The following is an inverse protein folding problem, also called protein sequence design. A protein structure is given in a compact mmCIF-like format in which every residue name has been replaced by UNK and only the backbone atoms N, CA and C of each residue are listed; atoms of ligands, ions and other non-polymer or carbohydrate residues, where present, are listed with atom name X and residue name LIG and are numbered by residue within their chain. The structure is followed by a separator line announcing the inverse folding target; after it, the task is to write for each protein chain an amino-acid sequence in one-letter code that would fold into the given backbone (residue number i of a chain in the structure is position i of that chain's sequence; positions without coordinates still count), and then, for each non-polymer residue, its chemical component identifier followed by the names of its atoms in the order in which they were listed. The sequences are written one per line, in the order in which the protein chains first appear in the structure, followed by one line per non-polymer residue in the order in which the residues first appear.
data_IF_696740167186
#
_entry.id   IF_696740167186
#
_cell.length_a   1.000
_cell.length_b   1.000
_cell.length_c   1.000
_cell.angle_alpha   90.00
_cell.angle_beta   90.00
_cell.angle_gamma   90.00
#
_symmetry.space_group_name_H-M   'P 1'
#
loop_
_entity.id
_entity.type
_entity.pdbx_description
1 polymer ?
#
# COMPACT_ATOMS: atom_id res chain seq x y z
N UNK A 1 -18.13 -13.48 -27.63
CA UNK A 1 -18.82 -14.21 -26.20
C UNK A 1 -18.72 -13.05 -25.43
N UNK A 2 -19.75 -13.15 -24.81
CA UNK A 2 -20.15 -11.90 -23.69
C UNK A 2 -18.84 -12.34 -22.67
N UNK A 3 -18.45 -11.62 -21.90
CA UNK A 3 -17.24 -11.39 -21.20
C UNK A 3 -17.40 -10.85 -20.15
N UNK A 4 -17.20 -11.15 -18.99
CA UNK A 4 -17.38 -10.53 -17.71
C UNK A 4 -16.06 -9.85 -16.76
N UNK A 5 -16.32 -8.87 -16.21
CA UNK A 5 -15.15 -8.51 -15.36
C UNK A 5 -15.31 -9.16 -13.63
N UNK A 6 -14.42 -9.77 -13.42
CA UNK A 6 -14.62 -9.93 -12.00
C UNK A 6 -13.34 -9.32 -11.48
N UNK A 7 -13.55 -9.49 -9.84
CA UNK A 7 -12.91 -9.80 -9.31
C UNK A 7 -12.82 -10.28 -7.72
N UNK A 8 -11.66 -10.95 -7.68
CA UNK A 8 -11.34 -11.59 -5.81
C UNK A 8 -10.31 -10.69 -4.94
N UNK A 9 -11.10 -10.27 -3.84
CA UNK A 9 -10.22 -9.00 -3.51
C UNK A 9 -10.25 -9.17 -1.71
N UNK A 10 -8.84 -9.58 -1.73
CA UNK A 10 -8.79 -9.79 -0.24
C UNK A 10 -8.44 -8.05 0.63
N UNK A 11 -8.55 -7.71 1.62
CA UNK A 11 -8.39 -6.37 2.21
C UNK A 11 -8.15 -6.16 3.70
N UNK A 12 -8.22 -5.18 3.86
CA UNK A 12 -7.93 -4.95 5.76
C UNK A 12 -8.80 -5.24 6.45
N UNK A 13 -10.40 -5.31 5.77
CA UNK A 13 -11.63 -4.86 6.10
C UNK A 13 -12.26 -6.53 6.34
N UNK A 14 -11.66 -7.55 6.28
CA UNK A 14 -11.92 -8.91 6.29
C UNK A 14 -11.16 -9.95 6.95
N UNK A 15 -10.00 -9.56 6.73
CA UNK A 15 -8.30 -10.06 6.90
C UNK A 15 -7.34 -9.81 8.21
N UNK A 16 -6.85 -10.52 8.45
CA UNK A 16 -5.73 -9.47 10.10
C UNK A 16 -5.12 -9.91 9.12
N UNK A 17 -3.76 -8.75 9.83
CA UNK A 17 -2.56 -8.60 9.23
C UNK A 17 -1.99 -10.05 8.95
N UNK A 18 -2.22 -10.77 9.67
CA UNK A 18 -1.30 -11.90 9.67
C UNK A 18 -1.45 -12.78 8.81
N UNK A 19 -3.13 -12.63 8.12
CA UNK A 19 -3.60 -13.39 6.60
C UNK A 19 -2.91 -12.86 5.29
N UNK A 20 -2.83 -11.22 5.59
CA UNK A 20 -2.78 -10.71 4.39
C UNK A 20 -1.56 -10.94 4.07
N UNK A 21 -0.45 -10.44 5.26
CA UNK A 21 1.11 -10.80 4.55
C UNK A 21 1.58 -12.08 4.48
N UNK A 22 0.97 -12.92 4.81
CA UNK A 22 0.70 -14.31 3.56
C UNK A 22 0.32 -14.20 2.54
N UNK A 23 -0.46 -13.70 1.84
CA UNK A 23 -0.85 -13.67 0.65
C UNK A 23 -0.35 -12.78 0.18
N UNK A 24 0.13 -11.78 0.26
CA UNK A 24 0.59 -10.38 -0.19
C UNK A 24 1.61 -10.93 -1.22
N UNK A 25 1.55 -10.36 -2.92
CA UNK A 25 3.02 -10.30 -3.57
C UNK A 25 3.65 -8.98 -3.58
N UNK A 26 4.89 -9.45 -3.96
CA UNK A 26 6.20 -8.46 -4.38
C UNK A 26 5.65 -8.28 -5.60
N UNK A 27 6.10 -6.70 -5.76
CA UNK A 27 6.01 -7.02 -7.55
C UNK A 27 6.57 -8.09 -8.21
N UNK A 28 8.02 -8.84 -7.91
CA UNK A 28 8.45 -9.79 -8.84
C UNK A 28 7.01 -10.71 -8.82
N UNK A 29 6.74 -11.47 -7.61
CA UNK A 29 5.71 -12.48 -7.28
C UNK A 29 4.32 -12.18 -8.24
N UNK A 30 3.76 -10.64 -8.08
CA UNK A 30 3.06 -10.36 -9.04
C UNK A 30 2.70 -10.49 -10.88
N UNK A 31 3.90 -10.14 -10.73
CA UNK A 31 4.45 -10.67 -12.29
C UNK A 31 4.22 -12.12 -12.60
N UNK A 32 5.06 -12.78 -11.40
CA UNK A 32 5.46 -13.99 -11.59
C UNK A 32 3.63 -15.16 -11.71
N UNK A 33 3.54 -14.59 -10.93
CA UNK A 33 1.57 -15.04 -10.62
C UNK A 33 0.56 -14.76 -11.42
N UNK A 34 0.65 -13.30 -12.67
CA UNK A 34 -0.08 -13.17 -13.65
C UNK A 34 0.44 -13.82 -14.67
N UNK A 35 1.74 -14.30 -15.16
CA UNK A 35 2.22 -15.32 -15.76
C UNK A 35 1.79 -16.66 -16.00
N UNK A 36 1.30 -17.31 -14.59
CA UNK A 36 0.78 -18.22 -14.59
C UNK A 36 -0.96 -18.12 -14.31
N UNK A 37 -1.52 -17.27 -13.99
CA UNK A 37 -2.60 -17.30 -14.58
C UNK A 37 -3.09 -17.20 -15.75
N UNK A 38 -1.89 -16.69 -16.86
CA UNK A 38 -1.78 -16.84 -18.06
C UNK A 38 -1.77 -18.26 -19.02
N UNK A 39 -0.70 -18.85 -17.95
CA UNK A 39 -0.78 -20.13 -18.42
C UNK A 39 -2.03 -21.26 -18.37
N UNK A 40 -2.47 -21.10 -17.35
CA UNK A 40 -3.62 -21.89 -16.78
C UNK A 40 -5.08 -21.67 -17.54
N UNK A 41 -5.51 -19.79 -17.50
CA UNK A 41 -6.98 -19.48 -17.96
C UNK A 41 -6.20 -18.86 -19.70
N UNK A 42 -7.19 -18.87 -20.45
CA UNK A 42 -7.83 -17.72 -21.74
C UNK A 42 -7.39 -16.90 -21.03
N UNK A 43 -7.27 -15.73 -20.56
CA UNK A 43 -7.37 -14.68 -20.52
C UNK A 43 -6.50 -13.08 -21.36
N UNK A 44 -7.44 -11.81 -21.82
CA UNK A 44 -6.62 -10.93 -21.98
C UNK A 44 -6.40 -10.10 -21.11
N UNK A 45 -7.34 -9.81 -20.35
CA UNK A 45 -7.43 -8.89 -19.30
C UNK A 45 -6.84 -8.98 -17.88
N UNK A 46 -6.22 -9.10 -17.40
CA UNK A 46 -5.71 -9.55 -15.95
C UNK A 46 -4.58 -8.39 -14.88
N UNK A 47 -5.65 -7.68 -13.87
CA UNK A 47 -4.84 -7.09 -13.33
C UNK A 47 -4.63 -7.43 -11.95
N UNK A 48 -3.33 -6.90 -11.00
CA UNK A 48 -2.90 -7.44 -9.90
C UNK A 48 -2.59 -6.39 -9.12
N UNK A 49 -3.10 -5.83 -8.09
CA UNK A 49 -2.76 -5.53 -7.06
C UNK A 49 -2.62 -5.69 -5.61
N UNK A 50 -1.46 -5.58 -5.34
CA UNK A 50 -0.80 -6.08 -4.03
C UNK A 50 -0.30 -5.37 -3.50
N UNK A 51 -1.04 -4.58 -2.44
CA UNK A 51 -0.13 -3.79 -1.32
C UNK A 51 -0.18 -4.17 0.50
N UNK A 52 0.15 -3.05 1.49
CA UNK A 52 -0.16 -4.08 2.72
C UNK A 52 -1.60 -4.36 3.33
N UNK A 53 -2.46 -3.35 2.29
CA UNK A 53 -3.67 -2.99 2.56
C UNK A 53 -4.53 -4.18 2.03
N UNK A 54 -4.52 -5.22 1.23
CA UNK A 54 -5.02 -5.59 -0.36
C UNK A 54 -4.13 -6.36 -1.06
N UNK A 55 -4.51 -7.46 -1.50
CA UNK A 55 -4.21 -8.36 -2.72
C UNK A 55 -5.65 -8.46 -2.83
N UNK A 56 -5.55 -8.02 -4.73
CA UNK A 56 -6.57 -7.91 -5.09
C UNK A 56 -6.71 -8.98 -6.75
N UNK A 57 -6.85 -9.27 -7.71
CA UNK A 57 -7.10 -10.28 -8.74
C UNK A 57 -7.93 -9.74 -9.67
N UNK A 58 -8.11 -9.14 -10.89
CA UNK A 58 -9.12 -8.85 -11.55
C UNK A 58 -8.87 -9.00 -12.80
N UNK A 59 -10.25 -10.27 -13.89
CA UNK A 59 -9.78 -10.75 -14.58
C UNK A 59 -11.08 -10.70 -16.14
N UNK A 60 -10.73 -10.12 -17.33
CA UNK A 60 -12.03 -10.32 -17.81
C UNK A 60 -12.03 -11.98 -18.26
N UNK A 61 -12.81 -12.59 -18.09
CA UNK A 61 -13.06 -13.64 -18.89
C UNK A 61 -14.61 -13.86 -19.33
N UNK A 62 -14.85 -15.02 -20.05
CA UNK A 62 -16.13 -15.69 -20.48
C UNK A 62 -16.91 -16.86 -19.66
N UNK A 63 -16.33 -16.74 -18.27
CA UNK A 63 -16.60 -18.04 -17.71
C UNK A 63 -15.83 -17.55 -15.80
N UNK A 64 -16.67 -17.57 -15.15
CA UNK A 64 -16.52 -17.39 -13.67
C UNK A 64 -15.02 -17.86 -13.11
N UNK A 65 -14.23 -17.41 -13.21
CA UNK A 65 -12.93 -18.02 -12.52
C UNK A 65 -12.60 -17.37 -11.04
N UNK A 66 -13.61 -16.94 -10.60
CA UNK A 66 -13.22 -16.39 -9.22
C UNK A 66 -12.67 -17.60 -8.09
N UNK A 67 -12.85 -18.81 -8.17
CA UNK A 67 -12.84 -19.75 -7.21
C UNK A 67 -11.34 -20.11 -7.23
N UNK A 68 -11.20 -20.75 -9.02
CA UNK A 68 -9.62 -21.01 -9.56
C UNK A 68 -8.84 -19.78 -9.28
N UNK A 69 -8.86 -18.70 -9.10
CA UNK A 69 -7.73 -17.76 -8.80
C UNK A 69 -7.53 -17.70 -7.62
N UNK A 70 -8.55 -17.60 -6.54
CA UNK A 70 -8.62 -17.86 -5.20
C UNK A 70 -7.25 -18.73 -5.14
N UNK A 71 -7.77 -20.69 -5.66
CA UNK A 71 -7.26 -21.38 -5.00
C UNK A 71 -5.57 -21.34 -5.60
N UNK A 72 -5.49 -20.67 -7.36
CA UNK A 72 -4.16 -20.38 -7.58
C UNK A 72 -3.34 -19.79 -7.01
N UNK A 73 -3.80 -18.77 -6.56
CA UNK A 73 -3.18 -17.58 -5.57
C UNK A 73 -2.27 -18.48 -4.31
N UNK A 74 -3.62 -19.03 -3.69
CA UNK A 74 -2.95 -19.87 -2.43
C UNK A 74 -1.91 -20.58 -2.78
N UNK A 75 -2.02 -21.66 -3.72
CA UNK A 75 -1.34 -22.77 -3.65
C UNK A 75 0.19 -21.45 -4.25
N UNK A 76 -0.09 -20.63 -5.28
CA UNK A 76 1.60 -20.14 -5.53
C UNK A 76 2.14 -19.66 -4.27
N UNK A 77 1.08 -18.95 -3.26
CA UNK A 77 2.02 -18.75 -1.99
C UNK A 77 2.13 -19.76 -0.76
N UNK A 78 2.11 -21.22 -1.74
CA UNK A 78 2.42 -22.42 -0.43
C UNK A 78 1.77 -22.87 0.69
N UNK A 79 0.23 -22.01 0.20
CA UNK A 79 -0.76 -22.57 1.20
C UNK A 79 -1.36 -23.48 0.82
N UNK A 80 -1.39 -24.76 1.15
CA UNK A 80 -2.49 -26.00 0.65
C UNK A 80 -3.52 -26.10 1.44
N UNK A 81 -4.26 -25.80 2.56
CA UNK A 81 -5.42 -25.64 3.46
C UNK A 81 -6.42 -24.23 2.44
N UNK A 82 -6.56 -24.43 1.29
CA UNK A 82 -7.32 -23.18 1.13
C UNK A 82 -8.83 -22.94 1.50
N UNK A 83 -9.79 -23.95 1.80
CA UNK A 83 -10.40 -23.79 2.65
C UNK A 83 -10.90 -23.00 4.16
N UNK A 84 -9.63 -22.88 5.10
CA UNK A 84 -9.46 -21.55 6.06
C UNK A 84 -9.43 -20.51 5.72
N UNK A 85 -9.00 -20.44 4.32
CA UNK A 85 -8.73 -18.60 3.57
C UNK A 85 -9.93 -18.02 2.73
N UNK A 86 -10.80 -19.05 2.30
CA UNK A 86 -11.93 -18.52 1.36
C UNK A 86 -13.05 -17.26 2.19
N UNK A 87 -13.16 -17.06 3.29
CA UNK A 87 -13.74 -16.30 4.37
C UNK A 87 -13.49 -15.40 4.22
N UNK A 88 -12.09 -15.17 4.01
CA UNK A 88 -11.59 -13.47 3.78
C UNK A 88 -11.27 -13.01 2.80
N UNK A 89 -11.83 -13.38 1.20
CA UNK A 89 -11.63 -13.02 0.91
C UNK A 89 -13.08 -12.44 -0.04
N UNK A 90 -13.57 -11.66 -0.89
CA UNK A 90 -14.86 -10.59 -1.36
C UNK A 90 -14.61 -10.66 -2.55
N UNK A 91 -15.72 -12.02 -3.22
CA UNK A 91 -15.86 -11.56 -4.90
C UNK A 91 -16.77 -10.97 -5.51
N UNK A 92 -16.58 -10.37 -6.77
CA UNK A 92 -17.85 -9.72 -7.49
C UNK A 92 -17.50 -10.34 -8.86
N UNK A 93 -18.47 -11.23 -9.17
CA UNK A 93 -18.49 -11.50 -10.21
C UNK A 93 -19.58 -10.37 -11.62
N UNK A 94 -19.85 -9.83 -10.89
CA UNK A 94 -20.86 -9.22 -11.78
C UNK A 94 -19.82 -7.56 -12.23
N UNK A 95 -19.98 -7.44 -13.70
CA UNK A 95 -19.25 -6.51 -14.43
C UNK A 95 -19.00 -5.13 -13.76
N UNK A 96 -20.44 -4.59 -13.74
CA UNK A 96 -20.66 -3.33 -13.01
C UNK A 96 -20.20 -2.90 -11.93
N UNK A 97 -20.43 -4.13 -10.98
CA UNK A 97 -19.89 -4.24 -9.23
C UNK A 97 -18.56 -4.02 -9.21
N UNK A 98 -18.07 -5.28 -9.76
CA UNK A 98 -16.50 -5.40 -10.24
C UNK A 98 -15.83 -3.77 -10.73
N UNK A 99 -16.44 -3.14 -11.74
CA UNK A 99 -16.20 -1.72 -12.01
C UNK A 99 -15.90 -0.75 -10.61
N UNK A 100 -16.88 -0.57 -10.60
CA UNK A 100 -17.27 0.69 -9.52
C UNK A 100 -16.44 -0.25 -8.07
N UNK A 101 -15.76 -0.91 -8.13
CA UNK A 101 -15.10 -1.54 -6.45
C UNK A 101 -13.48 -0.74 -7.30
N UNK A 102 -13.16 -1.34 -8.21
CA UNK A 102 -12.14 -0.90 -8.84
C UNK A 102 -11.76 0.44 -8.81
N UNK A 103 -12.70 1.47 -9.75
CA UNK A 103 -13.01 2.86 -9.38
C UNK A 103 -12.93 3.75 -8.00
N UNK A 104 -13.46 2.80 -7.00
CA UNK A 104 -13.47 2.97 -5.75
C UNK A 104 -12.30 2.83 -4.96
N UNK A 105 -11.41 1.89 -5.36
CA UNK A 105 -10.28 1.90 -4.87
C UNK A 105 -9.50 2.26 -5.16
N UNK A 106 -9.49 3.04 -6.37
CA UNK A 106 -8.07 3.56 -7.08
C UNK A 106 -8.21 4.83 -7.09
N UNK A 107 -9.57 5.54 -6.53
CA UNK A 107 -9.34 6.77 -5.88
C UNK A 107 -9.39 7.05 -4.25
N UNK A 108 -9.49 5.70 -3.93
CA UNK A 108 -8.35 6.13 -2.36
C UNK A 108 -9.88 5.95 -1.63
N UNK A 109 -11.61 5.58 -1.90
CA UNK A 109 -12.47 5.59 -0.86
C UNK A 109 -12.36 4.17 -0.18
N UNK A 110 -11.69 3.11 -0.65
CA UNK A 110 -11.45 1.76 0.52
C UNK A 110 -10.33 1.70 1.08
N UNK A 111 -9.48 3.15 1.11
CA UNK A 111 -8.01 3.22 2.07
C UNK A 111 -8.31 2.85 3.10
N UNK A 112 -7.59 2.71 4.18
CA UNK A 112 -7.54 3.07 5.61
C UNK A 112 -7.60 4.84 5.92
N UNK A 113 -6.81 5.46 5.73
CA UNK A 113 -6.90 6.50 5.61
C UNK A 113 -7.73 7.05 4.38
N UNK A 114 -8.68 7.51 4.11
CA UNK A 114 -9.97 7.74 2.91
C UNK A 114 -8.98 9.04 1.87
N UNK A 115 -8.85 8.60 0.99
CA UNK A 115 -8.20 9.56 -0.11
C UNK A 115 -7.06 9.79 -0.40
N UNK A 116 -6.39 8.60 0.00
CA UNK A 116 -4.93 8.54 0.08
C UNK A 116 -4.05 8.48 -1.41
N UNK A 117 -3.41 9.17 -1.41
CA UNK A 117 -2.52 9.66 -2.41
C UNK A 117 -1.46 8.79 -3.30
N UNK A 118 -0.78 7.84 -2.38
CA UNK A 118 -0.10 6.68 -2.33
C UNK A 118 -1.30 5.86 -3.63
N UNK A 119 -2.05 5.94 -3.68
CA UNK A 119 -3.47 4.49 -3.91
C UNK A 119 -3.52 4.83 -5.60
N UNK A 120 -3.55 5.57 -5.94
CA UNK A 120 -3.26 5.68 -7.70
C UNK A 120 -2.37 5.38 -7.96
N UNK A 121 -1.06 6.05 -7.27
CA UNK A 121 0.09 5.54 -7.87
C UNK A 121 0.19 4.39 -7.53
N UNK A 122 -0.18 3.24 -7.23
CA UNK A 122 0.28 1.91 -6.92
C UNK A 122 -0.56 1.93 -7.83
N UNK A 123 -1.74 1.78 -8.10
CA UNK A 123 -3.08 1.40 -8.99
C UNK A 123 -2.06 1.12 -10.52
N UNK A 124 -1.54 2.83 -10.70
CA UNK A 124 -0.61 2.99 -11.98
C UNK A 124 0.66 1.45 -12.48
N UNK A 125 1.15 1.54 -10.90
CA UNK A 125 2.16 0.17 -11.18
C UNK A 125 1.58 -0.53 -11.75
N UNK A 126 0.34 -0.79 -10.87
CA UNK A 126 -0.43 -2.27 -11.20
C UNK A 126 -0.64 -2.54 -12.80
N UNK A 127 -1.35 -1.45 -13.02
CA UNK A 127 -1.34 -1.53 -14.42
C UNK A 127 0.03 -1.64 -15.71
N UNK A 128 0.68 -1.04 -14.96
CA UNK A 128 1.78 -0.99 -16.16
C UNK A 128 2.42 -2.35 -15.75
N UNK A 129 2.38 -2.71 -15.15
CA UNK A 129 2.87 -4.51 -15.04
C UNK A 129 1.86 -5.25 -15.80
N UNK A 130 0.46 -4.95 -15.75
CA UNK A 130 0.07 -6.01 -16.68
C UNK A 130 0.23 -5.36 -18.06
N UNK A 131 0.49 -4.40 -18.38
CA UNK A 131 0.72 -4.21 -19.99
C UNK A 131 1.91 -4.71 -20.58
N UNK A 132 2.73 -4.54 -19.43
CA UNK A 132 4.42 -5.02 -19.76
C UNK A 132 4.47 -6.59 -19.99
N UNK A 133 3.59 -7.19 -19.01
CA UNK A 133 3.05 -8.60 -19.09
C UNK A 133 2.21 -8.73 -20.49
N UNK A 134 1.80 -7.99 -21.73
CA UNK A 134 0.80 -8.21 -22.43
C UNK A 134 -0.90 -8.98 -22.17
N UNK A 135 -1.06 -8.36 -20.83
CA UNK A 135 -2.14 -8.89 -20.05
C UNK A 135 -3.08 -7.72 -20.20
N UNK A 136 -2.70 -6.38 -20.04
CA UNK A 136 -3.97 -4.80 -20.78
C UNK A 136 -4.52 -5.18 -22.05
N UNK A 137 -5.46 -6.09 -22.37
CA UNK A 137 -6.43 -5.83 -23.43
C UNK A 137 -6.96 -4.68 -23.37
N UNK A 138 -8.11 -4.59 -24.44
CA UNK A 138 -8.88 -3.32 -25.05
C UNK A 138 -9.51 -3.04 -24.08
N UNK A 139 -10.33 -3.53 -23.30
CA UNK A 139 -11.03 -3.47 -22.31
C UNK A 139 -10.30 -2.86 -21.12
N UNK A 140 -9.62 -3.16 -20.42
CA UNK A 140 -8.61 -3.14 -19.34
C UNK A 140 -7.78 -1.38 -19.40
N UNK A 141 -7.05 -1.03 -20.87
CA UNK A 141 -6.64 -0.51 -21.34
C UNK A 141 -7.78 1.17 -20.99
N UNK A 142 -9.13 0.63 -21.42
CA UNK A 142 -9.72 1.94 -21.97
C UNK A 142 -10.48 1.86 -20.36
N UNK A 143 -10.83 1.20 -19.27
CA UNK A 143 -11.41 1.47 -18.20
C UNK A 143 -9.86 2.27 -17.48
N UNK A 144 -8.57 1.70 -17.16
CA UNK A 144 -7.96 2.20 -16.63
C UNK A 144 -7.85 4.18 -16.87
N UNK A 145 -7.19 4.17 -18.63
CA UNK A 145 -7.52 5.65 -18.97
C UNK A 145 -8.65 5.86 -18.33
N UNK A 146 -10.17 5.23 -18.50
CA UNK A 146 -11.61 6.30 -17.44
C UNK A 146 -10.93 6.71 -16.03
N UNK A 147 -10.23 5.56 -15.32
CA UNK A 147 -10.26 5.50 -13.70
C UNK A 147 -9.60 6.84 -13.91
N UNK A 148 -7.92 7.00 -14.49
CA UNK A 148 -7.40 7.79 -14.29
C UNK A 148 -7.75 9.37 -14.68
N UNK A 149 -8.36 9.51 -15.19
CA UNK A 149 -9.25 10.64 -15.64
C UNK A 149 -10.15 11.33 -14.96
N UNK A 150 -10.61 10.30 -14.13
CA UNK A 150 -11.93 10.22 -12.99
C UNK A 150 -11.01 10.89 -11.80
N UNK A 151 -9.81 10.04 -11.22
CA UNK A 151 -8.70 10.32 -10.25
C UNK A 151 -8.54 11.95 -10.34
N UNK A 152 -7.87 11.95 -11.76
CA UNK A 152 -7.77 13.84 -12.29
C UNK A 152 -9.03 14.60 -11.73
N UNK A 153 -9.81 14.22 -11.95
CA UNK A 153 -11.24 15.34 -11.41
C UNK A 153 -11.38 14.95 -10.14
N UNK A 154 -11.68 14.29 -9.47
CA UNK A 154 -12.12 13.94 -8.44
C UNK A 154 -10.64 14.82 -7.56
N UNK A 155 -9.30 14.88 -8.24
CA UNK A 155 -8.21 15.90 -6.82
C UNK A 155 -8.74 17.36 -7.73
N UNK A 156 -9.01 17.56 -8.72
CA UNK A 156 -9.37 19.39 -9.10
C UNK A 156 -10.55 19.91 -8.95
N UNK A 157 -11.44 18.82 -8.79
CA UNK A 157 -12.79 19.32 -8.96
C UNK A 157 -13.48 19.20 -7.32
N UNK A 158 -12.59 18.76 -6.21
CA UNK A 158 -13.66 18.16 -4.91
C UNK A 158 -12.69 18.51 -4.05
N UNK A 159 -13.21 18.76 -3.04
CA UNK A 159 -12.19 18.56 -1.83
C UNK A 159 -11.95 17.52 -1.08
N UNK A 160 -12.31 16.23 -1.69
CA UNK A 160 -12.07 14.86 -1.25
C UNK A 160 -10.42 14.77 -0.72
N UNK A 161 -9.63 15.25 -1.17
CA UNK A 161 -7.89 15.10 -0.65
C UNK A 161 -7.66 16.21 0.28
N UNK A 162 -8.34 17.02 -0.20
CA UNK A 162 -8.00 18.32 1.13
C UNK A 162 -7.80 18.06 2.74
N UNK A 163 -6.74 17.65 3.09
CA UNK A 163 -6.32 17.43 4.58
C UNK A 163 -5.20 16.06 4.81
N UNK A 164 -5.95 14.95 5.76
CA UNK A 164 -5.19 14.18 6.05
C UNK A 164 -4.96 12.98 4.85
N UNK A 165 -4.94 12.89 3.67
CA UNK A 165 -4.59 11.92 2.76
C UNK A 165 -3.47 11.32 2.69
N UNK A 166 -2.90 11.21 3.41
CA UNK A 166 -2.05 9.89 3.50
C UNK A 166 -1.50 9.81 5.01
N UNK A 167 -0.87 8.16 5.38
CA UNK A 167 -0.77 7.74 6.16
C UNK A 167 0.48 8.68 7.02
N UNK A 168 1.11 9.37 6.18
CA UNK A 168 2.18 10.58 6.90
C UNK A 168 1.67 11.98 7.34
N UNK A 169 0.92 12.17 6.67
CA UNK A 169 0.16 13.25 7.38
C UNK A 169 -0.63 12.89 8.47
N UNK A 170 -1.61 11.83 8.57
CA UNK A 170 -2.08 11.25 9.70
C UNK A 170 -1.34 11.32 11.11
N UNK A 171 -0.07 10.36 11.02
CA UNK A 171 1.06 10.52 11.73
C UNK A 171 1.52 11.84 12.35
N UNK A 172 1.72 12.62 11.27
CA UNK A 172 2.12 13.86 11.74
C UNK A 172 1.32 14.68 12.62
N UNK A 173 -0.18 14.69 11.87
CA UNK A 173 -1.28 15.17 13.28
C UNK A 173 -1.72 14.75 14.18
N UNK A 174 -1.50 13.57 14.37
CA UNK A 174 -1.37 12.64 15.63
C UNK A 174 -0.79 13.00 16.45
N UNK A 175 1.22 13.21 16.23
CA UNK A 175 2.08 13.54 16.78
C UNK A 175 1.92 14.73 17.56
N UNK A 176 1.26 15.81 16.76
CA UNK A 176 1.09 16.99 17.01
C UNK A 176 -0.10 17.64 17.96
N UNK A 177 -0.84 16.86 17.75
CA UNK A 177 -2.06 16.76 18.85
C UNK A 177 -1.85 15.82 20.29
N UNK A 178 -0.41 14.95 20.32
CA UNK A 178 -0.04 14.56 21.53
C UNK A 178 0.61 15.17 22.21
N UNK A 179 1.65 16.14 22.05
CA UNK A 179 2.51 16.78 22.20
C UNK A 179 2.41 18.35 21.46
N UNK A 180 2.83 19.24 22.64
CA UNK A 180 2.70 21.07 22.13
C UNK A 180 4.75 20.90 21.71
N UNK A 181 5.12 20.92 20.55
CA UNK A 181 6.49 21.53 20.44
C UNK A 181 7.16 20.04 20.42
N UNK A 182 6.84 18.74 20.27
CA UNK A 182 7.58 17.91 20.57
C UNK A 182 8.66 17.79 19.87
N UNK A 183 9.73 17.01 20.45
CA UNK A 183 10.86 16.55 20.13
C UNK A 183 10.73 15.26 18.93
N UNK A 184 10.60 15.10 18.40
CA UNK A 184 10.67 13.80 17.29
C UNK A 184 11.49 13.26 16.41
N UNK A 185 11.52 12.07 16.84
CA UNK A 185 12.75 11.13 15.95
C UNK A 185 12.06 10.52 15.08
N UNK A 186 12.09 10.02 13.83
CA UNK A 186 11.99 9.34 12.82
C UNK A 186 13.04 8.57 12.72
N UNK A 187 12.68 6.94 12.53
CA UNK A 187 13.19 5.62 12.21
C UNK A 187 12.80 4.81 10.98
N UNK A 188 13.80 5.26 9.97
CA UNK A 188 13.48 4.74 8.29
C UNK A 188 13.24 5.87 7.80
N UNK A 189 13.46 5.91 6.36
CA UNK A 189 13.35 7.12 5.51
C UNK A 189 13.12 6.62 4.00
N UNK A 190 11.96 6.08 3.93
CA UNK A 190 11.36 5.37 3.06
C UNK A 190 10.44 6.51 2.64
N UNK A 191 9.91 5.82 1.52
CA UNK A 191 8.44 6.91 1.43
C UNK A 191 7.74 7.85 2.07
N UNK A 192 7.58 7.03 3.11
CA UNK A 192 6.56 7.37 4.07
C UNK A 192 7.02 8.29 5.06
N UNK A 193 8.20 7.80 5.63
CA UNK A 193 9.06 8.69 6.46
C UNK A 193 9.96 9.77 6.40
N UNK A 194 9.92 10.02 4.85
CA UNK A 194 10.64 11.04 4.11
C UNK A 194 8.92 12.18 4.31
N UNK A 195 8.36 11.56 3.85
CA UNK A 195 6.70 12.88 3.95
C UNK A 195 6.49 12.75 5.20
N UNK A 196 6.61 11.95 6.28
CA UNK A 196 6.33 12.84 7.71
C UNK A 196 7.41 13.47 8.12
N UNK A 197 8.45 13.51 7.31
CA UNK A 197 9.42 14.58 7.41
C UNK A 197 9.16 15.86 7.05
N UNK A 198 8.75 15.89 5.58
CA UNK A 198 8.63 16.80 5.03
C UNK A 198 7.01 17.70 5.58
N UNK A 199 6.01 16.88 5.89
CA UNK A 199 4.87 17.48 6.43
C UNK A 199 5.56 17.98 8.07
N UNK A 200 6.05 17.74 8.51
CA UNK A 200 6.27 17.80 9.83
C UNK A 200 7.10 19.33 10.03
N UNK A 201 8.26 19.80 8.58
CA UNK A 201 8.61 20.52 8.47
C UNK A 201 7.94 21.30 8.01
N UNK A 202 7.20 20.98 7.18
CA UNK A 202 6.03 22.57 6.36
C UNK A 202 4.89 22.97 7.88
N UNK A 203 4.64 22.11 8.83
CA UNK A 203 4.06 22.61 10.16
C UNK A 203 4.97 23.29 11.26
N UNK A 204 6.08 23.72 10.59
CA UNK A 204 6.89 24.32 11.68
C UNK A 204 7.46 23.60 12.86
N UNK A 205 7.67 22.04 12.85
CA UNK A 205 8.17 21.92 13.86
C UNK A 205 9.91 21.87 13.43
N UNK A 206 10.68 22.23 14.64
CA UNK A 206 12.31 22.28 14.33
C UNK A 206 13.06 21.34 14.84
N UNK A 207 12.41 20.50 15.96
CA UNK A 207 13.15 19.85 16.64
C UNK A 207 12.99 17.78 16.24
N UNK A 208 13.65 17.73 14.63
CA UNK A 208 13.19 16.99 14.00
C UNK A 208 14.53 15.85 13.89
N UNK A 209 14.72 14.97 14.86
CA UNK A 209 15.75 13.78 14.23
C UNK A 209 15.14 12.54 13.61
N UNK A 210 16.23 12.58 12.53
CA UNK A 210 16.22 11.14 11.52
C UNK A 210 17.23 10.57 11.51
N UNK A 211 16.57 9.07 11.53
CA UNK A 211 18.13 7.84 11.48
C UNK A 211 17.52 6.77 10.52
N UNK A 212 18.04 6.55 9.65
CA UNK A 212 18.06 5.07 9.01
C UNK A 212 18.99 4.32 9.01
N UNK A 213 19.02 3.10 8.67
CA UNK A 213 20.07 2.17 8.41
C UNK A 213 21.10 2.26 7.62
N UNK A 214 20.78 2.82 6.38
CA UNK A 214 21.54 3.44 5.55
C UNK A 214 22.13 5.16 5.66
N UNK A 215 23.42 5.55 6.02
CA UNK A 215 23.83 6.53 6.54
C UNK A 215 24.20 7.84 5.21
N UNK A 216 24.02 7.34 4.52
CA UNK A 216 23.98 8.15 3.26
C UNK A 216 22.71 8.94 2.56
N UNK A 217 21.78 8.27 2.96
CA UNK A 217 20.24 7.99 2.92
C UNK A 217 19.80 9.29 4.11
N UNK A 218 20.14 9.00 5.24
CA UNK A 218 19.92 9.94 6.50
C UNK A 218 20.29 11.48 6.26
N UNK A 219 21.76 11.47 5.95
CA UNK A 219 22.60 12.84 5.34
C UNK A 219 21.89 13.57 4.32
N UNK A 220 21.36 12.86 2.88
CA UNK A 220 20.51 13.58 2.24
C UNK A 220 18.90 14.25 2.44
N UNK A 221 18.55 13.76 3.26
CA UNK A 221 17.08 14.03 3.79
C UNK A 221 17.21 14.81 4.74
N UNK A 222 18.70 14.86 5.57
CA UNK A 222 18.65 16.18 6.47
C UNK A 222 19.27 17.06 6.05
N UNK A 223 20.34 16.99 4.46
CA UNK A 223 19.90 18.32 3.89
C UNK A 223 19.40 18.85 3.32
N UNK A 224 18.22 18.02 3.09
CA UNK A 224 17.28 18.67 2.61
C UNK A 224 16.18 19.62 3.29
N UNK A 225 15.86 18.95 4.39
CA UNK A 225 14.98 19.36 5.01
C UNK A 225 14.97 19.96 6.41
N UNK A 226 16.52 20.03 6.91
CA UNK A 226 16.97 20.66 7.98
C UNK A 226 17.22 19.58 9.17
N UNK A 227 16.77 18.33 9.21
CA UNK A 227 16.63 17.79 10.33
C UNK A 227 18.05 17.33 10.83
N UNK A 228 18.30 16.69 11.94
CA UNK A 228 19.37 16.17 12.82
C UNK A 228 19.33 14.87 12.72
N UNK A 229 20.60 14.53 12.12
CA UNK A 229 20.96 13.19 11.48
C UNK A 229 21.24 12.60 13.44
N UNK A 230 20.67 11.33 13.54
CA UNK A 230 21.11 10.25 14.56
C UNK A 230 21.61 9.25 14.10
N UNK A 231 22.94 9.06 14.57
CA UNK A 231 23.57 7.46 14.21
C UNK A 231 22.74 6.69 14.78
N UNK A 232 22.49 5.38 13.69
CA UNK A 232 21.98 4.01 14.24
C UNK A 232 22.37 3.06 15.30
N UNK A 233 23.72 3.65 15.23
CA UNK A 233 24.25 2.89 16.99
C UNK A 233 23.63 3.55 17.88
N UNK A 234 23.15 4.81 18.05
CA UNK A 234 23.03 5.71 19.03
C UNK A 234 21.27 5.95 18.89
N UNK A 235 20.26 4.69 18.45
CA UNK A 235 19.36 4.69 17.84
C UNK A 235 18.39 4.88 19.39
N UNK A 236 18.79 4.00 20.79
CA UNK A 236 18.47 3.73 21.97
C UNK A 236 18.23 4.96 22.56
N UNK A 237 19.32 5.83 22.99
CA UNK A 237 19.66 6.93 23.15
C UNK A 237 18.63 8.08 23.30
N UNK A 238 18.68 8.13 21.30
CA UNK A 238 17.55 9.10 20.57
C UNK A 238 16.15 9.21 21.05
N UNK A 239 15.83 7.78 21.12
CA UNK A 239 14.88 7.41 22.00
C UNK A 239 14.24 7.55 22.93
N UNK A 240 15.15 7.66 24.08
CA UNK A 240 15.24 7.74 25.07
C UNK A 240 15.22 8.89 25.92
N UNK A 241 15.43 10.12 24.62
CA UNK A 241 15.68 11.50 24.81
C UNK A 241 13.95 11.95 23.82
N UNK A 242 13.30 11.73 23.18
CA UNK A 242 12.62 11.95 22.14
C UNK A 242 11.03 11.67 22.78
N UNK A 243 10.06 12.90 22.71
CA UNK A 243 9.05 12.62 23.22
C UNK A 243 8.05 11.54 22.73
N UNK A 244 8.61 12.11 21.23
CA UNK A 244 7.86 11.16 19.96
C UNK A 244 8.32 10.34 18.68
N UNK A 245 8.58 8.78 19.03
CA UNK A 245 9.17 8.25 18.15
C UNK A 245 8.10 7.86 16.65
N UNK A 246 8.49 8.05 15.44
CA UNK A 246 7.97 7.59 14.34
C UNK A 246 8.43 6.61 13.35
N UNK A 247 8.31 5.17 13.65
CA UNK A 247 8.66 4.48 12.96
C UNK A 247 8.22 3.87 11.84
N UNK A 248 8.78 4.19 10.17
CA UNK A 248 8.60 3.66 9.00
C UNK A 248 9.60 2.47 8.27
N UNK A 249 9.68 1.61 9.11
CA UNK A 249 10.75 0.79 8.62
C UNK A 249 9.78 -1.02 8.10
N UNK A 250 10.72 -1.34 7.42
CA UNK A 250 10.32 -2.97 6.70
C UNK A 250 11.33 -3.85 7.33
N UNK A 251 10.94 -4.88 7.81
CA UNK A 251 11.73 -6.08 8.66
C UNK A 251 10.73 -6.90 8.69
N UNK A 252 11.29 -8.29 8.82
CA UNK A 252 11.13 -9.16 9.12
C UNK A 252 10.28 -9.88 10.69
N UNK A 253 11.48 -8.87 11.49
CA UNK A 253 11.19 -8.82 12.88
C UNK A 253 11.42 -7.65 13.41
N UNK A 254 10.53 -7.48 14.55
CA UNK A 254 10.08 -6.13 14.86
C UNK A 254 11.73 -5.66 15.59
N UNK A 255 11.84 -4.36 15.54
CA UNK A 255 12.57 -3.59 15.58
C UNK A 255 12.23 -3.10 17.38
N UNK A 256 11.30 -2.91 17.47
CA UNK A 256 10.96 -2.14 19.01
C UNK A 256 10.41 -3.46 19.75
N UNK A 257 10.62 -4.09 20.88
CA UNK A 257 10.05 -5.32 21.50
C UNK A 257 9.56 -4.37 22.82
N UNK A 258 8.37 -4.82 23.18
CA UNK A 258 7.96 -4.56 24.51
C UNK A 258 9.07 -4.34 25.64
N UNK A 259 9.96 -5.65 25.35
CA UNK A 259 11.30 -5.35 26.63
C UNK A 259 12.04 -4.12 26.45
N UNK A 260 12.27 -4.11 24.93
CA UNK A 260 13.42 -2.57 24.55
C UNK A 260 13.15 -1.99 24.56
N UNK A 261 11.40 -1.75 24.85
CA UNK A 261 10.80 -0.34 24.84
C UNK A 261 10.57 -0.06 26.56
N UNK A 262 10.80 -1.18 26.88
CA UNK A 262 10.89 -0.86 28.88
C UNK A 262 12.18 -0.72 29.11
N UNK A 263 13.09 -0.53 28.78
CA UNK A 263 14.69 -0.84 29.04
C UNK A 263 15.11 1.12 29.13
N UNK A 264 14.05 1.47 28.05
CA UNK A 264 14.67 3.13 27.71
C UNK A 264 13.76 4.05 28.90
#
# INVERSE_FOLDING_TARGET
MQSWFQVVSLTYRKAPLTVREKIALSEDEAKSFMLKVKDFFDVSDLLVVSTCNRTEVYVNSSQSLTTELIKLLLIFKGISDSEEYLPYFEIFENSEDTIRHLFEVATGLHSQVVGDMQVPNQIKRAYQASADAQLAGPFLHRLMHTIFYANKRVALETEFRDGAASVSYAASDLALSLVHQPKILIVGLGEIGQDVCKNLVARGVTTIQITNRTRKRTEEVAGELGCEVVEWEDLDKAMAKSDIVISSITRSEPLFTKERVAEL
#
